data_IF_813864851687
#
_entry.id   IF_813864851687
#
_cell.length_a   1.000
_cell.length_b   1.000
_cell.length_c   1.000
_cell.angle_alpha   90.00
_cell.angle_beta   90.00
_cell.angle_gamma   90.00
#
_symmetry.space_group_name_H-M   'P 1'
#
loop_
_entity.id
_entity.type
_entity.pdbx_description
1 polymer ?
#
# COMPACT_ATOMS: atom_id res chain seq x y z
N UNK A 1 -16.97 53.16 -33.45
CA UNK A 1 -17.10 52.22 -32.34
C UNK A 1 -17.57 52.83 -31.08
N UNK A 2 -18.61 52.25 -30.70
CA UNK A 2 -19.77 53.09 -29.65
C UNK A 2 -18.61 53.39 -28.19
N UNK A 3 -18.52 54.75 -27.43
CA UNK A 3 -18.15 54.48 -26.74
C UNK A 3 -18.81 53.60 -25.37
N UNK A 4 -19.94 53.03 -25.56
CA UNK A 4 -21.30 52.25 -25.29
C UNK A 4 -20.44 51.39 -24.87
N UNK A 5 -20.02 50.59 -26.19
CA UNK A 5 -19.83 49.17 -26.89
C UNK A 5 -18.28 48.76 -26.04
N UNK A 6 -17.37 50.07 -25.68
CA UNK A 6 -15.82 49.98 -25.36
C UNK A 6 -16.06 49.58 -23.73
N UNK A 7 -17.13 50.45 -22.68
CA UNK A 7 -17.49 50.43 -21.44
C UNK A 7 -17.88 49.13 -21.39
N UNK A 8 -18.72 48.31 -21.96
CA UNK A 8 -19.45 47.28 -22.20
C UNK A 8 -18.11 46.43 -22.32
N UNK A 9 -17.11 46.50 -22.98
CA UNK A 9 -16.01 45.35 -22.87
C UNK A 9 -15.46 45.30 -21.96
N UNK A 10 -14.85 47.29 -21.50
CA UNK A 10 -14.21 47.04 -20.21
C UNK A 10 -14.77 46.56 -18.79
N UNK A 11 -16.13 46.59 -18.64
CA UNK A 11 -17.17 45.65 -17.85
C UNK A 11 -16.84 44.03 -17.50
N UNK A 12 -16.85 43.29 -18.54
CA UNK A 12 -16.74 42.30 -19.03
C UNK A 12 -15.40 41.64 -18.88
N UNK A 13 -14.12 42.33 -19.15
CA UNK A 13 -12.60 42.53 -19.26
C UNK A 13 -12.36 42.32 -17.37
N UNK A 14 -13.24 42.96 -16.83
CA UNK A 14 -12.97 43.58 -15.35
C UNK A 14 -13.39 42.16 -14.60
N UNK A 15 -14.57 41.59 -14.60
CA UNK A 15 -15.36 41.02 -14.60
C UNK A 15 -14.79 39.40 -14.80
N UNK A 16 -14.16 39.00 -15.78
CA UNK A 16 -13.57 37.84 -15.98
C UNK A 16 -11.66 37.83 -14.76
N UNK A 17 -11.63 39.03 -14.47
CA UNK A 17 -9.94 39.23 -13.48
C UNK A 17 -10.91 39.36 -12.32
N UNK A 18 -12.34 39.14 -11.37
CA UNK A 18 -12.58 39.28 -10.43
C UNK A 18 -13.29 37.99 -9.99
N UNK A 19 -12.84 37.04 -10.99
CA UNK A 19 -13.38 35.54 -10.55
C UNK A 19 -12.43 34.90 -9.71
N UNK A 20 -12.40 34.68 -8.08
CA UNK A 20 -11.42 33.90 -7.84
C UNK A 20 -11.33 32.82 -8.77
N UNK A 21 -9.50 32.39 -9.16
CA UNK A 21 -9.66 31.00 -9.53
C UNK A 21 -9.82 30.39 -8.10
N UNK A 22 -10.79 29.79 -7.80
CA UNK A 22 -11.33 28.76 -7.07
C UNK A 22 -10.79 27.11 -7.70
N UNK A 23 -10.13 27.20 -8.36
CA UNK A 23 -9.13 26.37 -8.86
C UNK A 23 -7.86 26.03 -8.19
N UNK A 24 -8.37 25.16 -6.96
CA UNK A 24 -7.20 24.72 -5.18
C UNK A 24 -6.98 25.64 -4.44
N UNK A 25 -8.00 25.50 -3.35
CA UNK A 25 -7.10 24.93 -2.43
C UNK A 25 -8.50 25.16 -0.78
N UNK A 26 -9.18 24.10 -1.38
CA UNK A 26 -9.76 23.97 0.28
C UNK A 26 -10.21 22.29 0.06
N UNK A 27 -9.16 21.66 -0.37
CA UNK A 27 -8.98 19.83 -0.20
C UNK A 27 -7.94 19.35 1.07
N UNK A 28 -7.63 20.20 1.86
CA UNK A 28 -6.89 19.49 3.29
C UNK A 28 -7.74 20.28 3.89
N UNK A 29 -8.80 19.63 4.90
CA UNK A 29 -9.22 19.33 6.18
C UNK A 29 -9.95 18.65 6.89
N UNK A 30 -10.47 17.92 5.67
CA UNK A 30 -11.47 16.62 6.57
C UNK A 30 -11.25 15.42 5.36
N UNK A 31 -9.90 15.26 5.55
CA UNK A 31 -9.32 13.28 5.25
C UNK A 31 -9.46 12.96 6.34
N UNK A 32 -11.10 12.77 7.20
CA UNK A 32 -11.30 11.45 7.52
C UNK A 32 -10.51 10.42 7.09
N UNK A 33 -9.54 10.05 7.48
CA UNK A 33 -8.77 8.38 7.14
C UNK A 33 -10.02 7.85 6.96
N UNK A 34 -10.81 7.62 5.75
CA UNK A 34 -12.05 6.51 5.97
C UNK A 34 -11.53 4.85 6.66
N UNK A 35 -12.07 4.93 7.55
CA UNK A 35 -11.22 3.60 8.51
C UNK A 35 -11.61 2.76 7.34
N UNK A 36 -10.66 1.70 6.75
CA UNK A 36 -10.89 0.46 5.56
C UNK A 36 -11.32 -0.38 6.62
N UNK A 37 -12.40 -0.76 6.57
CA UNK A 37 -13.31 -1.85 7.31
C UNK A 37 -12.19 -2.96 7.17
N UNK A 38 -12.75 -4.43 7.46
CA UNK A 38 -11.86 -5.49 7.42
C UNK A 38 -11.71 -6.00 5.91
N UNK A 39 -13.21 -6.07 5.16
CA UNK A 39 -12.77 -6.56 3.68
C UNK A 39 -11.81 -5.73 2.73
N UNK A 40 -12.57 -4.47 2.85
CA UNK A 40 -11.70 -3.58 1.72
C UNK A 40 -9.77 -3.59 2.50
N UNK A 41 -9.30 -4.13 3.47
CA UNK A 41 -8.00 -4.20 3.76
C UNK A 41 -7.54 -5.54 2.88
N UNK A 42 -8.63 -6.37 3.11
CA UNK A 42 -8.30 -7.79 2.82
C UNK A 42 -8.40 -7.52 0.95
N UNK A 43 -9.15 -6.99 0.53
CA UNK A 43 -9.43 -6.98 -0.90
C UNK A 43 -8.10 -5.99 -1.71
N UNK A 44 -7.51 -5.31 -0.62
CA UNK A 44 -6.37 -3.84 -0.82
C UNK A 44 -5.20 -5.29 -0.96
N UNK A 45 -4.69 -5.58 -0.16
CA UNK A 45 -3.64 -6.99 0.08
C UNK A 45 -3.53 -8.08 -0.97
N UNK A 46 -4.87 -8.60 -1.69
CA UNK A 46 -5.26 -9.38 -2.24
C UNK A 46 -4.86 -9.03 -4.07
N UNK A 47 -5.03 -7.49 -4.17
CA UNK A 47 -4.57 -6.45 -5.32
C UNK A 47 -3.19 -6.04 -4.61
N UNK A 48 -2.44 -5.95 -4.02
CA UNK A 48 -0.89 -5.82 -3.69
C UNK A 48 -0.23 -7.22 -3.78
N UNK A 49 -0.89 -8.34 -3.79
CA UNK A 49 -0.09 -9.80 -3.97
C UNK A 49 -0.61 -9.82 -5.00
N UNK A 50 -1.59 -9.65 -6.00
CA UNK A 50 -1.62 -9.62 -7.68
C UNK A 50 -0.48 -8.62 -8.21
N UNK A 51 -0.09 -7.58 -7.61
CA UNK A 51 0.99 -6.89 -8.31
C UNK A 51 2.45 -7.35 -8.61
N UNK A 52 2.58 -7.74 -6.98
CA UNK A 52 3.88 -8.58 -6.63
C UNK A 52 4.03 -10.38 -7.67
N UNK A 53 2.95 -10.93 -8.27
CA UNK A 53 2.79 -12.09 -8.94
C UNK A 53 2.77 -11.61 -10.55
N UNK A 54 2.15 -10.46 -10.64
CA UNK A 54 2.80 -9.95 -12.33
C UNK A 54 3.57 -9.73 -13.17
N UNK A 55 4.66 -9.37 -12.26
CA UNK A 55 6.05 -8.72 -12.10
C UNK A 55 6.47 -10.36 -12.64
N UNK A 56 6.13 -11.50 -12.68
CA UNK A 56 7.17 -12.63 -13.37
C UNK A 56 6.22 -13.22 -14.15
N UNK A 57 5.17 -12.30 -14.65
CA UNK A 57 4.47 -12.77 -16.34
C UNK A 57 4.77 -12.06 -17.13
N UNK A 58 5.44 -10.95 -16.67
CA UNK A 58 6.11 -9.67 -18.27
C UNK A 58 7.50 -9.00 -17.60
N UNK A 59 8.35 -9.16 -18.91
CA UNK A 59 9.70 -8.49 -18.91
C UNK A 59 9.46 -6.88 -18.57
N UNK A 60 9.61 -6.13 -17.65
CA UNK A 60 9.31 -5.07 -17.71
C UNK A 60 10.75 -4.16 -17.55
N UNK A 61 10.80 -2.44 -17.70
CA UNK A 61 11.85 -1.40 -17.29
C UNK A 61 11.70 -1.86 -15.92
N UNK A 62 12.80 -1.07 -14.93
CA UNK A 62 13.16 -1.30 -13.56
C UNK A 62 11.80 -0.24 -13.13
N UNK A 63 11.43 1.16 -14.00
CA UNK A 63 10.43 1.87 -13.59
C UNK A 63 8.96 1.66 -13.82
N UNK A 64 9.25 0.51 -14.62
CA UNK A 64 7.98 -0.18 -15.38
C UNK A 64 7.16 -1.57 -13.73
N UNK A 65 8.62 -1.83 -12.93
CA UNK A 65 8.54 -2.87 -12.26
C UNK A 65 7.84 -1.70 -10.73
N UNK A 66 8.19 -0.41 -10.46
CA UNK A 66 7.78 0.19 -9.74
C UNK A 66 6.63 0.83 -9.68
N UNK A 67 6.00 1.38 -10.74
CA UNK A 67 4.64 1.88 -11.38
C UNK A 67 3.60 0.19 -11.33
N UNK A 68 4.03 -0.51 -11.08
CA UNK A 68 3.38 -2.02 -10.83
C UNK A 68 3.24 -1.93 -9.10
N UNK A 69 4.08 -1.76 -8.31
CA UNK A 69 4.07 -1.55 -6.95
C UNK A 69 3.74 -0.43 -6.17
N UNK A 70 4.42 0.53 -6.93
CA UNK A 70 3.82 2.15 -6.01
C UNK A 70 2.46 2.48 -5.56
N UNK A 71 1.38 2.25 -6.18
CA UNK A 71 -0.70 1.90 -5.67
C UNK A 71 -0.21 1.09 -4.44
N UNK A 72 0.36 0.84 -4.18
CA UNK A 72 0.33 -0.37 -2.85
C UNK A 72 1.53 -0.26 -1.54
N UNK A 73 2.83 -0.05 -1.85
CA UNK A 73 3.85 -0.37 -0.98
C UNK A 73 4.51 0.91 -1.19
N UNK A 74 5.05 1.35 -0.06
CA UNK A 74 6.11 2.70 0.52
C UNK A 74 7.38 2.23 -0.45
N UNK A 75 8.17 3.52 -0.77
CA UNK A 75 9.32 3.57 -1.55
C UNK A 75 10.22 2.74 -0.90
N UNK A 76 10.38 2.90 0.35
CA UNK A 76 11.22 2.08 0.88
C UNK A 76 11.16 0.17 1.17
N UNK A 77 9.53 -0.22 0.79
CA UNK A 77 9.24 -1.44 0.98
C UNK A 77 9.60 -1.91 -0.76
N UNK A 78 9.18 -1.11 -1.58
CA UNK A 78 9.85 -1.17 -3.18
C UNK A 78 11.00 -1.55 -3.71
N UNK A 79 11.71 -0.29 -2.58
CA UNK A 79 13.20 -0.89 -2.82
C UNK A 79 14.08 -2.36 -2.35
N UNK A 80 13.00 -2.43 -1.17
CA UNK A 80 13.67 -3.76 -0.50
C UNK A 80 13.40 -4.78 -1.42
N UNK A 81 12.10 -4.99 -1.85
CA UNK A 81 11.09 -6.09 -2.77
C UNK A 81 11.95 -6.51 -4.08
N UNK A 82 12.77 -4.82 -4.46
CA UNK A 82 13.22 -5.48 -6.06
C UNK A 82 14.43 -5.60 -5.74
N UNK A 83 15.54 -5.37 -5.05
CA UNK A 83 16.66 -5.93 -4.13
C UNK A 83 16.71 -7.10 -4.27
N UNK A 84 15.85 -7.61 -3.79
CA UNK A 84 15.60 -9.60 -3.39
C UNK A 84 15.20 -10.28 -4.09
N UNK A 85 14.03 -9.72 -4.97
CA UNK A 85 13.30 -10.90 -5.86
C UNK A 85 13.48 -10.24 -7.42
N UNK A 86 13.56 -9.14 -7.69
CA UNK A 86 13.80 -8.95 -9.21
C UNK A 86 15.13 -8.79 -9.54
N UNK A 87 15.04 -9.77 -10.86
CA UNK A 87 16.30 -9.76 -11.25
C UNK A 87 16.55 -9.10 -13.22
N UNK A 88 17.70 -8.97 -13.11
CA UNK A 88 18.11 -8.30 -14.47
C UNK A 88 18.23 -8.97 -15.57
N UNK A 89 17.86 -9.12 -17.04
CA UNK A 89 18.13 -9.82 -17.94
C UNK A 89 18.05 -9.09 -19.19
N UNK A 90 19.17 -9.01 -20.06
CA UNK A 90 19.05 -7.89 -21.51
C UNK A 90 18.44 -6.82 -20.62
N UNK A 91 18.63 -5.80 -20.04
CA UNK A 91 18.12 -4.50 -19.77
C UNK A 91 16.73 -4.71 -19.14
N UNK A 92 16.21 -5.91 -18.92
CA UNK A 92 14.46 -6.30 -18.59
C UNK A 92 14.90 -6.88 -17.01
N UNK A 93 13.61 -6.63 -16.17
CA UNK A 93 13.43 -6.88 -14.70
C UNK A 93 11.78 -7.71 -14.91
N UNK A 94 12.17 -8.54 -13.88
CA UNK A 94 11.04 -9.65 -13.80
C UNK A 94 11.25 -10.30 -12.55
N UNK A 95 10.25 -10.74 -11.73
CA UNK A 95 10.79 -11.74 -10.93
C UNK A 95 10.85 -12.91 -11.31
N UNK A 96 11.42 -13.61 -10.64
CA UNK A 96 11.53 -15.34 -10.74
C UNK A 96 10.48 -15.87 -9.83
N UNK A 97 9.97 -17.46 -10.00
CA UNK A 97 8.80 -18.09 -9.07
C UNK A 97 9.98 -18.50 -7.90
N UNK A 98 9.95 -18.63 -6.65
CA UNK A 98 10.80 -19.04 -5.97
C UNK A 98 10.10 -20.06 -4.31
N UNK A 99 10.46 -20.75 -3.93
CA UNK A 99 9.57 -21.47 -2.65
C UNK A 99 10.44 -20.47 -1.27
N UNK A 100 11.50 -19.61 -1.87
CA UNK A 100 11.45 -18.27 -1.04
C UNK A 100 11.65 -17.23 -1.21
N UNK A 101 10.34 -16.68 -1.30
CA UNK A 101 10.35 -15.15 -1.98
C UNK A 101 10.13 -14.03 -0.86
N UNK A 102 11.33 -13.36 -0.16
CA UNK A 102 11.14 -12.30 0.78
C UNK A 102 10.26 -10.96 0.60
N UNK A 103 9.63 -10.62 1.48
CA UNK A 103 8.68 -9.27 1.22
C UNK A 103 7.73 -9.37 0.48
N UNK A 104 7.32 -10.91 0.00
CA UNK A 104 6.18 -11.29 -0.91
C UNK A 104 5.15 -11.10 0.16
N UNK A 105 3.64 -10.46 0.11
CA UNK A 105 2.54 -10.58 1.56
C UNK A 105 2.60 -12.18 1.31
N UNK A 106 2.84 -12.23 2.73
CA UNK A 106 2.17 -13.83 3.00
C UNK A 106 0.68 -14.33 2.50
N UNK A 107 0.81 -15.61 2.12
CA UNK A 107 -0.68 -16.28 2.19
C UNK A 107 -1.77 -16.41 3.43
N UNK A 108 -1.96 -14.99 4.06
CA UNK A 108 -2.65 -14.92 4.71
C UNK A 108 -4.16 -15.90 4.42
N UNK A 109 -4.80 -16.22 5.01
CA UNK A 109 -6.13 -16.54 5.23
C UNK A 109 -6.98 -16.16 4.95
N UNK A 110 -7.51 -14.86 5.23
CA UNK A 110 -8.00 -13.62 4.64
C UNK A 110 -9.35 -13.79 5.77
N UNK A 111 -9.08 -14.96 6.89
CA UNK A 111 -10.50 -15.42 7.77
C UNK A 111 -10.35 -15.12 8.91
N UNK A 112 -11.29 -15.33 9.96
CA UNK A 112 -11.62 -15.07 11.51
C UNK A 112 -10.14 -15.27 11.87
N UNK A 113 -9.11 -15.75 11.58
CA UNK A 113 -7.93 -16.20 12.09
C UNK A 113 -6.51 -14.80 11.42
N UNK A 114 -7.39 -14.20 10.46
CA UNK A 114 -6.64 -12.99 9.84
C UNK A 114 -6.95 -11.82 10.96
N UNK A 115 -5.87 -11.18 11.86
CA UNK A 115 -7.03 -10.07 12.53
C UNK A 115 -5.93 -8.78 12.26
N UNK A 116 -7.22 -8.02 12.06
CA UNK A 116 -6.82 -6.73 11.82
C UNK A 116 -6.78 -5.46 13.22
N UNK A 117 -5.80 -4.81 12.94
CA UNK A 117 -5.98 -3.92 14.48
C UNK A 117 -5.20 -2.40 14.32
N UNK A 118 -5.95 -1.87 14.33
CA UNK A 118 -5.74 -0.01 14.68
C UNK A 118 -4.65 0.03 15.66
N UNK A 119 -3.58 0.65 15.59
CA UNK A 119 -2.82 1.32 16.53
C UNK A 119 -2.24 2.56 15.94
N UNK A 120 -2.43 3.86 17.09
CA UNK A 120 -2.09 4.75 16.32
C UNK A 120 -2.51 5.54 15.18
N UNK A 121 -1.75 5.99 13.81
CA UNK A 121 -1.78 6.00 12.77
C UNK A 121 -1.63 4.85 11.69
N UNK A 122 -1.38 3.42 12.08
CA UNK A 122 -1.15 2.56 11.77
C UNK A 122 -2.04 1.46 11.32
N UNK A 123 -2.39 0.62 10.49
CA UNK A 123 -2.94 -0.75 10.39
C UNK A 123 -2.55 -1.86 10.67
N UNK A 124 -2.58 -2.50 11.46
CA UNK A 124 -1.82 -3.90 11.32
C UNK A 124 -2.61 -4.95 11.24
N UNK A 125 -2.36 -6.00 10.08
CA UNK A 125 -2.63 -7.01 9.67
C UNK A 125 -2.13 -7.83 10.08
N UNK A 126 -2.27 -9.21 10.79
CA UNK A 126 -1.61 -10.46 12.08
C UNK A 126 -2.29 -11.54 11.75
N UNK A 127 -1.80 -12.62 11.25
CA UNK A 127 -1.91 -14.08 11.08
C UNK A 127 -0.58 -15.00 11.75
N UNK A 128 -1.54 -16.09 12.55
CA UNK A 128 -0.35 -16.93 13.38
C UNK A 128 -0.38 -17.79 12.10
N UNK A 129 0.91 -17.72 11.82
CA UNK A 129 1.88 -19.53 10.84
C UNK A 129 2.31 -20.42 11.72
N UNK A 130 1.53 -21.48 11.84
CA UNK A 130 1.97 -22.87 12.51
C UNK A 130 3.26 -23.15 11.51
N UNK A 131 4.40 -23.96 12.22
CA UNK A 131 5.71 -24.73 11.72
C UNK A 131 5.36 -25.47 10.51
N UNK A 132 6.04 -25.24 9.86
CA UNK A 132 5.99 -26.40 8.77
C UNK A 132 7.65 -26.71 8.95
N UNK A 133 7.89 -28.00 8.94
CA UNK A 133 8.60 -29.02 9.13
C UNK A 133 8.54 -30.36 7.70
N UNK A 134 8.01 -29.72 6.54
CA UNK A 134 8.18 -30.64 5.78
C UNK A 134 8.00 -29.56 4.34
N UNK A 135 8.60 -30.19 3.21
CA UNK A 135 8.57 -29.57 1.86
C UNK A 135 10.15 -28.60 2.05
N UNK A 136 10.16 -28.08 1.09
CA UNK A 136 11.47 -27.35 0.65
C UNK A 136 12.00 -26.02 1.50
N UNK A 137 11.23 -25.31 2.17
CA UNK A 137 11.09 -24.41 3.11
C UNK A 137 10.49 -25.23 4.70
N UNK A 138 11.02 -24.95 5.79
CA UNK A 138 10.92 -25.19 7.88
C UNK A 138 11.03 -23.95 7.96
N UNK A 139 10.19 -23.30 9.02
CA UNK A 139 9.83 -22.53 9.73
C UNK A 139 9.43 -23.14 11.55
N UNK A 140 9.62 -22.36 12.49
CA UNK A 140 8.89 -22.43 13.68
C UNK A 140 7.62 -21.80 13.61
N UNK A 141 7.05 -22.27 14.64
CA UNK A 141 5.46 -21.32 14.84
C UNK A 141 6.24 -19.70 15.09
N UNK A 142 5.19 -19.00 14.42
CA UNK A 142 5.62 -17.77 14.38
C UNK A 142 4.56 -16.58 13.85
N UNK A 143 4.20 -15.02 14.54
CA UNK A 143 3.36 -14.70 13.85
C UNK A 143 4.15 -13.32 12.89
N UNK A 144 3.03 -12.74 11.77
CA UNK A 144 3.21 -12.23 10.31
C UNK A 144 2.64 -11.48 10.69
N UNK A 145 3.03 -10.02 10.49
CA UNK A 145 1.86 -8.96 10.40
C UNK A 145 2.71 -8.13 9.71
N UNK A 146 1.59 -7.69 8.50
CA UNK A 146 1.74 -6.43 7.59
C UNK A 146 1.21 -4.97 8.34
N UNK A 147 2.15 -4.25 7.94
CA UNK A 147 2.02 -2.66 8.65
C UNK A 147 1.55 -1.90 7.39
N UNK A 148 0.46 -1.67 7.64
CA UNK A 148 -0.07 -0.15 7.03
C UNK A 148 -0.22 0.95 7.44
N UNK A 149 -0.13 2.43 6.38
CA UNK A 149 0.02 3.43 6.72
C UNK A 149 -0.55 4.03 6.13
N UNK A 150 -1.14 5.56 6.33
CA UNK A 150 -2.34 6.47 5.11
C UNK A 150 -0.64 6.91 4.40
N UNK A 151 -0.75 7.59 3.60
CA UNK A 151 0.26 8.73 2.63
C UNK A 151 -0.94 9.31 2.37
N UNK A 152 -0.52 10.54 1.81
CA UNK A 152 -1.00 11.31 0.79
C UNK A 152 -1.87 10.80 -0.51
N UNK A 153 -1.21 9.85 -0.96
CA UNK A 153 -1.88 9.34 -2.07
C UNK A 153 -2.77 7.76 -1.63
N UNK A 154 -2.75 7.14 -0.43
CA UNK A 154 -3.43 6.29 -0.07
C UNK A 154 -3.05 5.14 0.68
N UNK A 155 -3.47 4.45 1.17
CA UNK A 155 -3.12 3.25 2.40
C UNK A 155 -1.96 2.81 1.32
N UNK A 156 -0.50 2.44 2.16
CA UNK A 156 0.46 1.62 1.73
C UNK A 156 0.55 0.97 2.67
N UNK A 157 1.38 -0.43 2.21
CA UNK A 157 1.88 -1.50 3.17
C UNK A 157 3.25 -0.60 3.01
N UNK A 158 3.68 -0.65 4.21
CA UNK A 158 5.13 0.29 5.10
C UNK A 158 6.00 -1.04 5.63
N UNK A 159 5.90 -2.22 5.84
CA UNK A 159 6.30 -3.20 6.55
C UNK A 159 5.91 -4.15 6.54
N UNK A 160 7.05 -5.11 6.80
CA UNK A 160 6.45 -6.74 7.05
C UNK A 160 7.43 -7.20 8.23
N UNK A 161 6.91 -7.65 9.71
CA UNK A 161 7.18 -8.13 10.61
C UNK A 161 6.81 -9.46 11.14
N UNK A 162 7.95 -10.06 11.42
CA UNK A 162 8.10 -11.29 12.25
C UNK A 162 8.47 -11.67 13.57
N UNK A 163 7.43 -11.78 14.59
CA UNK A 163 7.73 -11.90 15.72
C UNK A 163 7.96 -10.82 16.71
N UNK A 164 8.31 -9.51 16.13
CA UNK A 164 8.88 -8.15 16.18
C UNK A 164 7.67 -7.66 16.69
N UNK A 165 6.24 -7.80 16.66
CA UNK A 165 5.33 -6.63 16.79
C UNK A 165 5.19 -6.19 18.05
N UNK A 166 4.64 -5.15 18.18
CA UNK A 166 4.29 -4.53 19.11
C UNK A 166 3.19 -5.19 20.43
N UNK A 167 3.77 -5.08 21.33
CA UNK A 167 2.54 -5.88 22.42
C UNK A 167 1.22 -5.54 22.53
N UNK A 168 1.17 -4.44 22.27
CA UNK A 168 -0.10 -3.85 22.14
C UNK A 168 -1.05 -4.14 20.69
N UNK A 169 -0.61 -4.49 19.78
CA UNK A 169 -0.97 -5.48 18.02
C UNK A 169 -1.33 -6.85 18.93
N UNK A 170 -0.45 -7.61 19.92
CA UNK A 170 -0.76 -9.11 19.96
C UNK A 170 -2.48 -8.69 20.95
N UNK A 171 -2.20 -7.79 21.74
CA UNK A 171 -3.14 -8.15 22.89
C UNK A 171 -4.47 -7.59 22.08
N UNK A 172 -4.09 -6.91 21.43
CA UNK A 172 -5.63 -6.32 20.67
C UNK A 172 -6.26 -7.34 19.70
N UNK A 173 -5.42 -7.94 18.58
CA UNK A 173 -5.49 -9.34 18.78
C UNK A 173 -6.36 -10.19 18.84
N UNK A 174 -6.37 -10.17 20.40
CA UNK A 174 -6.48 -11.37 21.28
C UNK A 174 -5.49 -12.76 20.95
N UNK A 175 -4.27 -12.44 20.37
CA UNK A 175 -3.30 -13.48 21.25
C UNK A 175 -2.11 -13.38 21.76
N UNK A 176 -2.15 -12.31 22.85
CA UNK A 176 -2.04 -12.41 24.59
C UNK A 176 -1.60 -13.68 25.36
N UNK A 177 -2.51 -14.51 24.67
CA UNK A 177 -2.80 -15.63 25.56
C UNK A 177 -1.81 -17.14 24.79
N UNK A 178 -1.59 -16.47 23.75
CA UNK A 178 -0.72 -17.92 23.01
C UNK A 178 0.93 -17.74 23.15
N UNK A 179 1.20 -16.54 24.05
CA UNK A 179 2.54 -16.59 24.07
C UNK A 179 3.47 -16.79 25.26
#
# INVERSE_FOLDING_TARGET
MDRRINLLILCIVVFIIVLPLQANSERDKDRETTLLNQEEIFAFLEDAFSAQVSLSEVERSLEGVKEVLFPYFSDDYIDMFIKENVVEENGKFFTLGSDFARYYIPFYTYSNQTKVVQLNDSVFVVEFFPASTEGPVTYDDHYVALELKSENTGWKIQAIQNDNLPREVLEKANFADSL
#
